data_IF_879038379662
#
_entry.id   IF_879038379662
#
_cell.length_a   1.000
_cell.length_b   1.000
_cell.length_c   1.000
_cell.angle_alpha   90.00
_cell.angle_beta   90.00
_cell.angle_gamma   90.00
#
_symmetry.space_group_name_H-M   'P 1'
#
loop_
_entity.id
_entity.type
_entity.pdbx_description
1 polymer ?
#
# COMPACT_ATOMS: atom_id res chain seq x y z
N UNK A 1 10.01 -8.62 -18.19
CA UNK A 1 8.88 -7.78 -17.51
C UNK A 1 7.50 -8.12 -17.16
N UNK A 2 7.36 -9.14 -17.55
CA UNK A 2 6.08 -10.38 -17.40
C UNK A 2 5.80 -9.92 -15.77
N UNK A 3 7.11 -10.78 -14.96
CA UNK A 3 6.69 -10.52 -13.77
C UNK A 3 6.19 -9.61 -13.03
N UNK A 4 6.88 -8.48 -13.41
CA UNK A 4 5.77 -7.24 -13.05
C UNK A 4 4.73 -6.79 -13.30
N UNK A 5 4.12 -7.42 -14.47
CA UNK A 5 2.58 -7.08 -14.48
C UNK A 5 1.77 -8.13 -13.64
N UNK A 6 2.33 -9.53 -13.35
CA UNK A 6 1.85 -10.68 -12.52
C UNK A 6 2.00 -9.76 -10.84
N UNK A 7 2.70 -9.27 -11.25
CA UNK A 7 3.15 -8.33 -9.78
C UNK A 7 2.48 -7.37 -9.10
N UNK A 8 1.84 -6.59 -10.15
CA UNK A 8 0.27 -5.67 -9.95
C UNK A 8 -0.46 -6.54 -10.14
N UNK A 9 -1.17 -6.91 -10.35
CA UNK A 9 -2.45 -8.09 -9.95
C UNK A 9 -2.41 -8.70 -8.88
N UNK A 10 -1.30 -9.11 -8.32
CA UNK A 10 -1.25 -9.64 -6.65
C UNK A 10 -0.91 -8.40 -5.50
N UNK A 11 -0.56 -7.15 -6.32
CA UNK A 11 -0.26 -6.18 -5.47
C UNK A 11 -1.14 -5.33 -4.88
N UNK A 12 -2.34 -5.50 -5.78
CA UNK A 12 -3.42 -4.80 -5.70
C UNK A 12 -4.22 -5.95 -5.04
N UNK A 13 -4.68 -6.91 -5.07
CA UNK A 13 -5.43 -8.43 -4.42
C UNK A 13 -4.90 -8.42 -2.54
N UNK A 14 -3.40 -8.17 -2.81
CA UNK A 14 -3.06 -7.75 -1.07
C UNK A 14 -3.16 -6.78 -1.29
N UNK A 15 -3.16 -5.27 -1.27
CA UNK A 15 -3.88 -4.11 -1.01
C UNK A 15 -4.94 -4.39 -0.50
N UNK A 16 -6.18 -4.63 -1.33
CA UNK A 16 -7.48 -5.42 -1.02
C UNK A 16 -7.80 -6.19 0.14
N UNK A 17 -6.63 -7.43 0.61
CA UNK A 17 -7.05 -7.82 1.63
C UNK A 17 -6.57 -7.28 3.35
N UNK A 18 -5.11 -6.32 2.64
CA UNK A 18 -4.55 -5.75 4.15
C UNK A 18 -6.08 -4.70 4.05
N UNK A 19 -6.74 -3.90 3.74
CA UNK A 19 -7.48 -3.37 3.85
C UNK A 19 -8.94 -3.86 4.42
N UNK A 20 -9.53 -4.72 3.77
CA UNK A 20 -10.66 -5.11 4.40
C UNK A 20 -10.27 -5.65 5.75
N UNK A 21 -9.32 -6.98 6.40
CA UNK A 21 -9.08 -6.98 7.46
C UNK A 21 -9.22 -6.01 8.32
N UNK A 22 -7.80 -4.88 7.95
CA UNK A 22 -7.91 -3.51 8.88
C UNK A 22 -9.10 -3.29 9.26
N UNK A 23 -10.57 -2.80 7.79
CA UNK A 23 -11.78 -2.78 8.12
C UNK A 23 -12.75 -3.38 9.51
N UNK A 24 -12.27 -4.66 9.53
CA UNK A 24 -12.71 -5.56 10.28
C UNK A 24 -12.53 -5.74 11.46
N UNK A 25 -11.23 -5.29 12.12
CA UNK A 25 -10.86 -4.50 12.85
C UNK A 25 -11.27 -2.84 13.28
N UNK A 26 -11.94 -2.29 12.31
CA UNK A 26 -12.08 -1.28 12.70
C UNK A 26 -11.23 -0.08 12.68
N UNK A 27 -10.20 0.00 11.88
CA UNK A 27 -8.92 0.63 11.70
C UNK A 27 -8.08 1.17 13.23
N UNK A 28 -7.83 0.32 13.79
CA UNK A 28 -7.28 0.22 14.99
C UNK A 28 -5.59 0.74 14.54
N UNK A 29 -5.59 1.95 15.83
CA UNK A 29 -4.11 2.45 15.98
C UNK A 29 -3.36 0.83 16.28
N UNK A 30 -1.61 0.76 15.79
CA UNK A 30 -0.92 -0.34 15.60
C UNK A 30 -0.02 -0.19 17.13
N UNK A 31 0.09 0.89 17.85
CA UNK A 31 -0.11 1.06 19.21
C UNK A 31 -0.26 2.58 19.50
N UNK A 32 0.16 2.71 20.65
CA UNK A 32 0.11 4.72 21.52
C UNK A 32 1.11 5.46 20.61
N UNK A 33 2.17 4.89 20.06
CA UNK A 33 3.24 5.33 19.59
C UNK A 33 2.64 5.82 17.83
N UNK A 34 1.75 5.10 17.50
CA UNK A 34 1.60 5.37 15.81
C UNK A 34 0.19 5.46 15.40
N UNK A 35 0.33 6.27 15.07
CA UNK A 35 -1.27 7.28 14.56
C UNK A 35 -2.20 6.51 13.39
N UNK A 36 -1.56 5.42 12.69
CA UNK A 36 -1.91 4.58 11.99
C UNK A 36 -2.13 3.22 12.01
N UNK A 37 -3.58 2.48 11.13
CA UNK A 37 -3.66 1.21 11.23
C UNK A 37 -2.77 0.56 10.77
N UNK A 38 -3.11 -0.75 10.80
CA UNK A 38 -2.68 -2.12 9.82
C UNK A 38 -2.06 -2.03 9.05
N UNK A 39 -3.20 -1.94 7.89
CA UNK A 39 -3.18 -1.96 6.26
C UNK A 39 -1.96 -0.97 5.70
N UNK A 40 -1.14 0.33 6.68
CA UNK A 40 -0.51 0.83 6.16
C UNK A 40 1.01 0.23 6.11
N UNK A 41 1.06 -0.41 6.95
CA UNK A 41 1.81 -1.13 7.28
C UNK A 41 2.09 -2.33 6.58
N UNK A 42 1.53 -3.44 6.09
CA UNK A 42 1.36 -4.07 5.74
C UNK A 42 1.27 -3.79 4.10
N UNK A 43 0.54 -2.95 3.48
CA UNK A 43 1.10 -2.61 2.24
C UNK A 43 2.62 -1.87 1.80
N UNK A 44 2.97 -1.05 2.63
CA UNK A 44 4.61 -1.06 2.67
C UNK A 44 5.71 -2.16 2.51
N UNK A 45 5.09 -2.65 3.44
CA UNK A 45 5.89 -4.28 3.79
C UNK A 45 6.02 -5.04 2.46
N UNK A 46 4.68 -5.17 1.59
CA UNK A 46 4.49 -5.91 0.16
C UNK A 46 4.92 -4.97 -0.98
N UNK A 47 5.12 -4.01 -1.02
CA UNK A 47 5.58 -2.87 -1.61
C UNK A 47 7.12 -3.34 -1.49
N UNK A 48 8.11 -3.01 -0.62
CA UNK A 48 9.37 -3.08 0.08
C UNK A 48 9.82 -4.93 -0.55
N UNK A 49 9.12 -5.56 -0.51
CA UNK A 49 9.11 -7.01 -0.51
C UNK A 49 9.84 -7.03 -2.34
N UNK A 50 8.51 -6.48 -2.63
CA UNK A 50 8.64 -6.72 -4.41
C UNK A 50 9.78 -5.39 -5.00
N UNK A 51 10.32 -4.82 -4.57
CA UNK A 51 11.41 -3.80 -4.60
C UNK A 51 12.68 -4.73 -3.83
N UNK A 52 12.54 -5.67 -2.75
CA UNK A 52 13.85 -6.13 -2.61
C UNK A 52 13.70 -7.46 -3.69
N UNK A 53 12.72 -7.93 -4.14
CA UNK A 53 13.06 -9.05 -5.53
C UNK A 53 13.63 -8.19 -6.87
N UNK A 54 13.18 -7.12 -7.08
CA UNK A 54 13.78 -6.20 -7.80
C UNK A 54 15.44 -6.53 -7.79
N UNK A 55 15.73 -5.87 -6.62
CA UNK A 55 16.81 -5.81 -6.33
C UNK A 55 18.08 -7.10 -6.56
N UNK A 56 17.37 -8.13 -5.89
CA UNK A 56 18.36 -9.71 -6.15
C UNK A 56 18.20 -9.90 -7.74
N UNK A 57 17.83 -9.10 -8.66
CA UNK A 57 17.99 -9.50 -10.08
C UNK A 57 19.44 -9.25 -10.54
N UNK A 58 20.38 -8.66 -9.46
CA UNK A 58 21.51 -8.73 -10.07
C UNK A 58 22.20 -7.83 -11.09
N UNK A 59 21.39 -6.61 -11.18
CA UNK A 59 20.89 -5.92 -12.65
C UNK A 59 22.50 -4.73 -12.87
N UNK A 60 23.24 -5.17 -13.79
CA UNK A 60 24.46 -4.42 -13.36
C UNK A 60 24.09 -2.92 -14.48
N UNK A 61 23.59 -2.96 -15.70
CA UNK A 61 23.56 -2.00 -16.22
C UNK A 61 22.44 -1.15 -15.94
N UNK A 62 22.69 0.62 -15.49
CA UNK A 62 21.55 1.61 -15.12
C UNK A 62 20.71 2.13 -15.68
N UNK A 63 20.65 1.80 -17.23
CA UNK A 63 19.65 1.65 -17.93
C UNK A 63 18.61 0.86 -18.05
N UNK A 64 19.30 -0.36 -17.64
CA UNK A 64 18.11 -1.80 -17.65
C UNK A 64 16.86 -1.23 -15.98
N UNK A 65 18.08 -0.83 -14.71
CA UNK A 65 18.10 -0.62 -13.49
C UNK A 65 16.57 0.53 -13.61
N UNK A 66 17.08 1.47 -14.11
CA UNK A 66 16.18 2.40 -14.23
C UNK A 66 14.76 2.16 -15.20
N UNK A 67 14.82 1.10 -16.23
CA UNK A 67 13.86 0.87 -16.50
C UNK A 67 12.72 0.17 -15.48
N UNK A 68 13.49 -0.91 -15.13
CA UNK A 68 12.80 -2.04 -14.17
C UNK A 68 12.01 -0.45 -12.67
N UNK A 69 12.73 0.28 -12.40
CA UNK A 69 12.15 0.93 -11.48
C UNK A 69 11.06 1.81 -11.98
N UNK A 70 11.34 2.15 -13.57
CA UNK A 70 10.23 3.32 -13.68
C UNK A 70 9.16 2.61 -13.70
N UNK A 71 9.27 0.98 -13.99
CA UNK A 71 8.35 0.31 -13.98
C UNK A 71 7.01 -0.09 -13.17
N UNK A 72 7.81 -0.43 -12.05
CA UNK A 72 7.56 -0.66 -10.76
C UNK A 72 7.27 0.35 -9.76
N UNK A 73 7.77 1.86 -10.56
CA UNK A 73 6.94 3.05 -9.79
C UNK A 73 4.98 3.11 -10.27
N UNK A 74 5.14 2.91 -11.59
CA UNK A 74 3.59 2.43 -12.03
C UNK A 74 2.85 1.83 -10.65
N UNK A 75 3.37 0.53 -10.35
CA UNK A 75 3.03 -0.75 -9.51
C UNK A 75 2.47 0.29 -8.30
N UNK A 76 4.00 0.76 -7.76
CA UNK A 76 3.50 1.78 -6.30
C UNK A 76 2.12 2.43 -6.26
N UNK A 77 2.25 3.64 -7.73
CA UNK A 77 0.88 4.56 -8.03
C UNK A 77 -0.45 3.96 -7.95
N UNK A 78 -0.12 3.00 -8.77
CA UNK A 78 -1.54 2.22 -8.82
C UNK A 78 -2.26 1.22 -7.42
N UNK A 79 -1.06 1.15 -6.67
CA UNK A 79 -2.03 0.92 -5.03
C UNK A 79 -1.93 1.57 -4.47
N UNK A 80 -0.95 2.49 -4.41
CA UNK A 80 -0.76 4.15 -3.26
C UNK A 80 -2.75 4.45 -3.68
N UNK A 81 -2.58 4.50 -5.11
CA UNK A 81 -4.38 5.28 -5.59
C UNK A 81 -4.96 4.31 -5.29
N UNK A 82 -4.90 2.95 -5.02
CA UNK A 82 -5.98 2.38 -4.95
C UNK A 82 -6.47 1.78 -3.33
N UNK A 83 -5.52 2.10 -2.62
CA UNK A 83 -5.92 2.64 -1.06
C UNK A 83 -6.44 3.59 -0.91
N UNK A 84 -6.05 4.60 -1.03
CA UNK A 84 -7.16 6.38 -0.83
C UNK A 84 -8.35 6.03 -1.48
N UNK A 85 -8.65 5.70 -2.26
CA UNK A 85 -9.78 5.44 -2.58
C UNK A 85 -11.23 4.74 -2.03
N UNK A 86 -10.96 3.61 -1.04
CA UNK A 86 -11.32 2.91 -0.25
C UNK A 86 -11.68 3.84 1.04
N UNK A 87 -10.19 4.05 1.64
CA UNK A 87 -10.17 4.95 2.41
C UNK A 87 -11.04 6.33 2.49
N UNK A 88 -10.95 7.11 1.35
CA UNK A 88 -11.95 7.89 1.41
C UNK A 88 -13.56 7.62 1.43
N UNK A 89 -13.72 6.74 1.14
CA UNK A 89 -15.38 6.44 0.40
C UNK A 89 -15.82 5.86 2.16
N UNK A 90 -14.67 5.36 2.82
CA UNK A 90 -14.90 4.88 4.10
C UNK A 90 -14.99 6.31 5.29
N UNK A 91 -13.91 7.23 5.14
CA UNK A 91 -14.10 8.31 5.92
C UNK A 91 -15.43 9.38 5.45
N UNK A 92 -16.02 9.14 4.28
CA UNK A 92 -17.03 9.80 4.01
C UNK A 92 -18.38 8.72 5.14
N UNK A 93 -18.29 7.74 5.05
CA UNK A 93 -19.11 6.68 5.65
C UNK A 93 -19.08 6.79 6.89
N UNK A 94 -17.93 7.46 7.46
CA UNK A 94 -17.71 7.48 9.24
C UNK A 94 -18.56 8.57 10.13
N UNK A 95 -18.76 9.66 9.09
CA UNK A 95 -19.99 10.68 9.56
C UNK A 95 -19.88 11.14 10.90
N UNK A 96 -18.24 11.51 10.78
CA UNK A 96 -17.30 12.44 12.16
C UNK A 96 -17.24 11.85 13.24
N UNK A 97 -17.13 10.44 13.47
CA UNK A 97 -16.35 9.91 14.49
C UNK A 97 -15.27 9.86 14.20
N UNK A 98 -14.80 11.05 15.57
CA UNK A 98 -13.22 11.44 15.44
C UNK A 98 -11.92 10.93 15.15
N UNK A 99 -12.14 9.74 16.09
CA UNK A 99 -11.12 8.77 16.20
C UNK A 99 -11.06 8.28 15.04
N UNK A 100 -11.57 7.57 14.18
CA UNK A 100 -12.07 6.63 12.80
C UNK A 100 -11.43 7.96 11.98
N UNK A 101 -12.02 8.94 11.63
CA UNK A 101 -11.65 9.73 11.04
C UNK A 101 -10.01 10.33 10.75
N UNK A 102 -9.85 10.57 12.33
CA UNK A 102 -8.40 10.88 12.63
C UNK A 102 -7.69 9.70 12.13
N UNK A 103 -7.44 8.67 12.38
CA UNK A 103 -6.98 7.17 11.66
C UNK A 103 -6.77 7.37 10.43
N UNK A 104 -8.07 7.49 9.61
CA UNK A 104 -8.34 7.13 8.34
C UNK A 104 -7.41 8.36 7.66
N UNK A 105 -7.33 9.64 8.52
CA UNK A 105 -6.57 10.81 7.78
C UNK A 105 -4.39 10.61 7.79
N UNK A 106 -4.50 10.51 8.79
CA UNK A 106 -3.37 9.47 9.25
C UNK A 106 -2.38 8.43 8.11
N UNK A 107 -3.44 7.51 8.42
CA UNK A 107 -2.95 6.60 6.98
C UNK A 107 -2.69 6.99 5.88
N UNK A 108 -3.19 8.34 5.40
CA UNK A 108 -2.96 8.84 4.03
C UNK A 108 -1.80 9.72 3.92
N UNK A 109 -0.92 10.24 5.04
CA UNK A 109 -0.14 10.77 5.33
C UNK A 109 1.21 11.10 5.18
#
# INVERSE_FOLDING_TARGET
MQWLNENDDMSMEYLHNALEKDRQTGFQQTSEHCLFSSSVVDVFTQLNQCHGIIKTLDLHDPIVIAKYMKRFSVTISQVLLGYANPIRRTFEYAGGQDRICSILMNNIQ
#
